data_IF_720047698993
#
_entry.id   IF_720047698993
#
_cell.length_a   1.000
_cell.length_b   1.000
_cell.length_c   1.000
_cell.angle_alpha   90.00
_cell.angle_beta   90.00
_cell.angle_gamma   90.00
#
_symmetry.space_group_name_H-M   'P 1'
#
loop_
_entity.id
_entity.type
_entity.pdbx_description
1 polymer ?
#
# COMPACT_ATOMS: atom_id res chain seq x y z
N UNK A 1 -35.00 -9.61 8.31
CA UNK A 1 -33.60 -9.80 8.39
C UNK A 1 -33.38 -9.32 6.47
N UNK A 2 -33.03 -9.02 6.27
CA UNK A 2 -32.51 -8.40 4.64
C UNK A 2 -31.53 -9.67 4.07
N UNK A 3 -31.94 -10.13 3.11
CA UNK A 3 -31.20 -11.60 2.63
C UNK A 3 -29.83 -10.95 1.75
N UNK A 4 -28.89 -11.47 2.85
CA UNK A 4 -27.54 -10.91 2.44
C UNK A 4 -26.70 -11.09 0.74
N UNK A 5 -26.18 -10.30 0.69
CA UNK A 5 -25.52 -10.47 -0.52
C UNK A 5 -24.96 -11.54 -1.07
N UNK A 6 -25.31 -12.14 -2.08
CA UNK A 6 -24.39 -13.30 -2.78
C UNK A 6 -23.27 -13.05 -3.63
N UNK A 7 -22.11 -13.17 -2.89
CA UNK A 7 -20.65 -13.28 -3.46
C UNK A 7 -20.98 -14.86 -4.71
N UNK A 8 -20.36 -14.42 -5.77
CA UNK A 8 -20.10 -15.79 -7.03
C UNK A 8 -18.96 -16.77 -6.71
N UNK A 9 -17.81 -15.59 -6.91
CA UNK A 9 -16.55 -16.05 -6.75
C UNK A 9 -15.76 -15.28 -5.33
N UNK A 10 -14.83 -16.21 -4.63
CA UNK A 10 -14.19 -15.50 -3.56
C UNK A 10 -13.12 -14.76 -3.61
N UNK A 11 -13.07 -13.78 -2.85
CA UNK A 11 -11.55 -13.41 -2.91
C UNK A 11 -11.03 -13.95 -1.83
N UNK A 12 -9.34 -13.44 -2.24
CA UNK A 12 -8.43 -14.18 -0.82
C UNK A 12 -8.03 -13.38 0.24
N UNK A 13 -8.56 -13.66 1.36
CA UNK A 13 -8.30 -13.13 2.81
C UNK A 13 -7.05 -13.19 3.39
N UNK A 14 -5.98 -12.70 3.47
CA UNK A 14 -4.80 -12.63 3.94
C UNK A 14 -4.78 -12.31 5.53
N UNK A 15 -4.85 -12.92 6.31
CA UNK A 15 -4.71 -12.52 7.80
C UNK A 15 -3.53 -12.13 8.11
N UNK A 16 -3.74 -11.45 9.55
CA UNK A 16 -2.13 -10.72 9.71
C UNK A 16 -1.68 -11.18 11.19
N UNK A 17 -1.16 -9.99 12.23
CA UNK A 17 -0.39 -10.08 13.47
C UNK A 17 -1.56 -9.07 14.34
N UNK A 18 -1.20 -8.99 15.83
CA UNK A 18 -1.14 -8.24 16.47
C UNK A 18 -2.47 -7.35 16.53
N UNK A 19 -2.64 -6.07 16.66
CA UNK A 19 -4.10 -5.35 16.99
C UNK A 19 -4.82 -4.94 15.73
N UNK A 20 -4.12 -4.92 14.56
CA UNK A 20 -4.54 -5.29 13.17
C UNK A 20 -5.20 -6.40 12.73
N UNK A 21 -5.01 -8.00 13.28
CA UNK A 21 -6.09 -8.89 13.35
C UNK A 21 -7.29 -8.97 14.02
N UNK A 22 -6.67 -8.17 15.44
CA UNK A 22 -8.10 -8.29 16.14
C UNK A 22 -9.03 -7.38 15.28
N UNK A 23 -8.52 -6.31 15.05
CA UNK A 23 -9.48 -4.77 13.92
C UNK A 23 -10.10 -5.73 12.56
N UNK A 24 -9.70 -6.48 12.29
CA UNK A 24 -9.85 -7.44 11.23
C UNK A 24 -11.09 -8.26 11.36
N UNK A 25 -11.05 -9.06 12.65
CA UNK A 25 -12.30 -9.89 13.16
C UNK A 25 -13.34 -8.54 13.15
N UNK A 26 -13.15 -7.70 14.31
CA UNK A 26 -14.46 -6.81 14.26
C UNK A 26 -14.83 -6.41 13.26
N UNK A 27 -14.16 -5.83 12.35
CA UNK A 27 -14.83 -5.24 10.76
C UNK A 27 -15.74 -6.37 10.19
N UNK A 28 -14.98 -7.68 9.88
CA UNK A 28 -15.85 -8.76 9.76
C UNK A 28 -16.64 -9.01 10.14
N UNK A 29 -16.90 -9.47 11.86
CA UNK A 29 -18.23 -9.44 12.48
C UNK A 29 -19.14 -8.53 12.28
N UNK A 30 -18.93 -7.16 12.37
CA UNK A 30 -19.62 -6.09 12.33
C UNK A 30 -20.29 -5.57 11.25
N UNK A 31 -19.19 -5.77 10.35
CA UNK A 31 -19.57 -4.30 9.40
C UNK A 31 -19.94 -5.39 8.15
N UNK A 32 -19.28 -6.89 7.83
CA UNK A 32 -19.50 -7.50 6.25
C UNK A 32 -20.19 -8.50 6.66
N UNK A 33 -19.98 -9.42 7.65
CA UNK A 33 -20.67 -10.94 7.55
C UNK A 33 -22.53 -10.54 8.19
N UNK A 34 -22.63 -9.60 8.66
CA UNK A 34 -24.07 -9.31 8.76
C UNK A 34 -24.89 -8.95 7.37
N UNK A 35 -24.08 -8.42 6.32
CA UNK A 35 -24.83 -8.17 5.07
C UNK A 35 -24.26 -8.81 3.87
N UNK A 36 -22.81 -9.37 3.80
CA UNK A 36 -22.86 -10.21 2.41
C UNK A 36 -22.25 -11.85 3.09
N UNK A 37 -23.24 -12.43 2.14
CA UNK A 37 -22.10 -14.40 2.11
C UNK A 37 -20.73 -14.38 1.89
N UNK A 38 -20.39 -13.61 2.65
CA UNK A 38 -18.61 -13.60 2.16
C UNK A 38 -17.91 -14.65 2.17
N UNK A 39 -17.36 -14.97 1.00
CA UNK A 39 -16.39 -15.99 0.22
C UNK A 39 -15.33 -15.40 -0.06
N UNK A 40 -14.96 -16.35 0.75
CA UNK A 40 -12.85 -16.32 0.78
C UNK A 40 -12.22 -17.34 0.71
N UNK A 41 -10.82 -16.86 -0.21
CA UNK A 41 -10.00 -18.39 0.24
C UNK A 41 -8.76 -17.89 1.25
N UNK A 42 -9.03 -18.67 2.48
CA UNK A 42 -8.32 -18.00 3.52
C UNK A 42 -7.11 -18.10 3.59
N UNK A 43 -6.04 -17.16 4.31
CA UNK A 43 -4.81 -17.32 4.56
C UNK A 43 -4.37 -16.72 6.02
N UNK A 44 -4.09 -17.38 6.76
CA UNK A 44 -3.70 -16.98 7.92
C UNK A 44 -1.64 -16.13 7.90
N UNK A 45 -1.29 -15.56 7.20
CA UNK A 45 -0.16 -14.70 7.20
C UNK A 45 0.37 -14.45 8.77
N UNK A 46 0.07 -14.27 10.12
CA UNK A 46 0.41 -14.36 10.53
C UNK A 46 1.74 -15.07 10.89
N UNK A 47 2.96 -14.64 12.07
CA UNK A 47 3.97 -14.48 12.21
C UNK A 47 4.28 -16.37 12.37
N UNK A 48 3.60 -16.31 13.43
CA UNK A 48 3.72 -18.12 13.52
C UNK A 48 2.94 -19.19 12.33
N UNK A 49 2.30 -18.55 12.02
CA UNK A 49 1.73 -19.70 11.09
C UNK A 49 2.96 -19.84 9.63
N UNK A 50 3.15 -18.66 9.10
CA UNK A 50 4.59 -18.04 8.23
C UNK A 50 5.76 -19.04 8.50
N UNK A 51 5.96 -18.86 10.10
CA UNK A 51 7.54 -19.53 10.38
C UNK A 51 6.70 -21.44 10.30
N UNK A 52 5.51 -21.91 10.98
CA UNK A 52 5.13 -23.04 10.67
C UNK A 52 5.35 -23.83 9.11
N UNK A 53 5.10 -22.56 8.06
CA UNK A 53 5.10 -23.01 6.47
C UNK A 53 6.54 -22.80 6.47
N UNK A 54 7.28 -22.24 6.88
CA UNK A 54 8.62 -21.79 6.16
C UNK A 54 8.75 -20.41 5.03
N UNK A 55 7.29 -19.46 5.39
CA UNK A 55 6.74 -18.87 4.54
C UNK A 55 6.30 -19.24 3.24
N UNK A 56 6.00 -20.68 3.08
CA UNK A 56 5.10 -21.09 1.72
C UNK A 56 3.84 -20.41 1.93
N UNK A 57 3.07 -20.01 2.90
CA UNK A 57 2.03 -19.49 3.22
C UNK A 57 1.98 -18.55 2.63
N UNK A 58 3.04 -17.55 2.56
CA UNK A 58 2.88 -16.10 1.75
C UNK A 58 3.04 -16.23 0.37
N UNK A 59 3.08 -17.23 -0.27
CA UNK A 59 4.02 -17.67 -1.54
C UNK A 59 2.33 -17.87 -2.27
N UNK A 60 1.70 -19.01 -1.39
CA UNK A 60 0.38 -19.55 -1.69
C UNK A 60 -0.97 -18.49 -2.08
N UNK A 61 -0.56 -17.40 -0.88
CA UNK A 61 -1.54 -16.49 -0.76
C UNK A 61 -1.53 -15.63 -2.47
N UNK A 62 -0.10 -15.13 -2.30
CA UNK A 62 -0.44 -14.72 -3.47
C UNK A 62 -0.30 -14.98 -5.00
N UNK A 63 0.16 -16.54 -5.30
CA UNK A 63 -0.63 -17.25 -6.11
C UNK A 63 -1.68 -17.55 -6.13
N UNK A 64 -2.74 -17.73 -5.36
CA UNK A 64 -4.20 -17.91 -5.31
C UNK A 64 -4.69 -16.32 -5.63
N UNK A 65 -4.15 -15.04 -5.49
CA UNK A 65 -4.76 -14.04 -5.64
C UNK A 65 -4.23 -13.65 -7.29
N UNK A 66 -3.43 -14.34 -8.21
CA UNK A 66 -3.23 -14.14 -9.31
C UNK A 66 -4.45 -15.04 -9.97
N UNK A 67 -4.79 -15.73 -9.54
CA UNK A 67 -5.97 -17.19 -10.01
C UNK A 67 -7.48 -15.92 -9.61
N UNK A 68 -7.55 -15.74 -8.45
CA UNK A 68 -8.83 -15.53 -7.77
C UNK A 68 -8.97 -13.68 -8.62
N UNK A 69 -7.90 -12.95 -9.08
CA UNK A 69 -8.10 -11.86 -9.20
C UNK A 69 -8.00 -10.56 -8.23
N UNK A 70 -8.67 -11.21 -7.29
CA UNK A 70 -8.78 -9.79 -6.00
C UNK A 70 -8.43 -10.55 -4.73
N UNK A 71 -7.60 -9.78 -3.82
CA UNK A 71 -7.23 -10.40 -2.56
C UNK A 71 -7.63 -8.83 -1.63
N UNK A 72 -7.79 -9.02 -0.44
CA UNK A 72 -7.68 -8.36 0.73
C UNK A 72 -6.50 -8.65 1.66
N UNK A 73 -5.72 -7.74 2.23
CA UNK A 73 -4.34 -8.01 3.39
C UNK A 73 -4.47 -7.42 4.78
N UNK A 74 -4.32 -8.49 5.70
CA UNK A 74 -4.34 -7.80 6.78
C UNK A 74 -2.84 -7.12 7.17
N UNK A 75 -2.33 -6.52 8.25
CA UNK A 75 -1.15 -5.88 8.62
C UNK A 75 -0.22 -6.91 8.76
N UNK A 76 0.95 -7.47 8.37
CA UNK A 76 1.66 -8.67 9.18
C UNK A 76 3.38 -7.85 9.40
N UNK A 77 4.04 -8.95 10.67
CA UNK A 77 4.67 -8.63 10.81
C UNK A 77 6.16 -8.83 10.16
N UNK A 78 6.90 -8.14 10.02
CA UNK A 78 8.13 -8.20 9.80
C UNK A 78 8.95 -8.17 10.86
N UNK A 79 9.97 -9.78 10.80
CA UNK A 79 10.16 -9.78 12.10
C UNK A 79 11.85 -8.98 12.35
N UNK A 80 12.69 -8.95 13.67
CA UNK A 80 13.63 -8.16 13.88
C UNK A 80 14.17 -9.53 14.96
N UNK A 81 15.94 -9.21 15.00
CA UNK A 81 16.26 -9.82 16.09
C UNK A 81 15.42 -9.76 17.50
N UNK A 82 14.45 -9.05 17.81
CA UNK A 82 13.46 -8.92 19.01
C UNK A 82 12.31 -9.99 18.84
N UNK A 83 11.71 -9.92 17.08
CA UNK A 83 10.57 -10.62 17.51
C UNK A 83 10.94 -12.04 17.32
N UNK A 84 12.20 -12.40 16.57
CA UNK A 84 12.78 -13.76 16.43
C UNK A 84 12.74 -14.58 18.35
N UNK A 85 13.39 -13.80 19.07
CA UNK A 85 13.34 -14.37 20.56
C UNK A 85 11.51 -14.64 21.22
N UNK A 86 10.88 -13.53 20.87
CA UNK A 86 9.52 -13.06 21.04
C UNK A 86 9.22 -13.97 20.95
N UNK A 87 8.68 -14.96 19.50
CA UNK A 87 7.63 -15.58 18.93
C UNK A 87 8.70 -16.89 18.91
N UNK A 88 10.17 -17.19 19.56
CA UNK A 88 11.14 -18.30 19.08
C UNK A 88 11.03 -18.71 17.34
N UNK A 89 11.00 -18.29 16.73
CA UNK A 89 10.99 -18.25 15.20
C UNK A 89 12.38 -18.99 14.75
N UNK A 90 12.08 -20.05 13.71
CA UNK A 90 13.25 -20.71 13.34
C UNK A 90 14.31 -19.98 12.51
N UNK A 91 13.58 -18.96 11.72
CA UNK A 91 14.32 -18.19 10.75
C UNK A 91 13.92 -16.61 10.74
N UNK A 92 14.73 -15.49 10.35
CA UNK A 92 14.13 -13.90 10.29
C UNK A 92 13.63 -13.71 9.12
N UNK A 93 12.71 -14.23 8.96
CA UNK A 93 11.28 -14.08 7.34
C UNK A 93 11.59 -12.77 6.82
N UNK A 94 11.69 -12.76 5.72
CA UNK A 94 11.46 -11.70 4.64
C UNK A 94 10.38 -11.47 4.70
N UNK A 95 9.75 -9.48 4.80
CA UNK A 95 8.62 -8.82 4.59
C UNK A 95 7.60 -9.85 3.67
N UNK A 96 7.04 -10.05 4.22
CA UNK A 96 5.71 -11.05 3.43
C UNK A 96 5.23 -9.72 2.22
N UNK A 97 5.05 -8.95 2.31
CA UNK A 97 4.40 -7.81 1.70
C UNK A 97 5.45 -7.92 0.61
N UNK A 98 6.82 -7.01 0.70
CA UNK A 98 8.13 -7.74 -0.63
C UNK A 98 8.14 -8.96 -1.15
N UNK A 99 7.43 -10.41 -0.93
CA UNK A 99 6.91 -11.47 -1.30
C UNK A 99 6.27 -11.21 -2.37
N UNK A 100 4.95 -11.03 -1.80
CA UNK A 100 3.79 -10.74 -2.56
C UNK A 100 3.79 -9.98 -3.88
N UNK A 101 4.46 -8.60 -3.68
CA UNK A 101 4.80 -7.54 -4.79
C UNK A 101 5.77 -8.06 -5.78
N UNK A 102 6.54 -8.74 -5.19
CA UNK A 102 7.95 -9.43 -6.26
C UNK A 102 6.77 -10.54 -6.97
N UNK A 103 5.95 -11.15 -6.77
CA UNK A 103 4.83 -12.10 -7.12
C UNK A 103 4.01 -11.92 -7.88
N UNK A 104 3.54 -11.21 -7.79
CA UNK A 104 2.23 -10.12 -8.94
C UNK A 104 3.23 -9.12 -9.46
N UNK A 105 4.58 -9.01 -9.11
CA UNK A 105 5.19 -7.12 -10.38
C UNK A 105 3.94 -6.58 -10.16
N UNK A 106 3.74 -5.77 -9.45
CA UNK A 106 2.51 -4.90 -9.16
C UNK A 106 3.06 -3.43 -8.56
N UNK A 107 2.14 -2.35 -9.07
CA UNK A 107 2.49 -1.17 -8.67
C UNK A 107 1.73 -0.68 -7.19
N UNK A 108 2.39 -0.37 -6.28
CA UNK A 108 1.21 0.20 -5.40
C UNK A 108 0.87 1.47 -5.44
N UNK A 109 -0.34 2.12 -5.25
CA UNK A 109 -1.34 3.01 -4.75
C UNK A 109 -1.22 3.87 -4.11
N UNK A 110 -1.08 4.54 -3.32
CA UNK A 110 -1.28 5.22 -1.91
C UNK A 110 -2.32 6.10 -1.98
N UNK A 111 -3.78 6.35 -1.67
CA UNK A 111 -4.02 7.71 -1.54
C UNK A 111 -5.03 7.97 -0.07
N UNK A 112 -4.78 9.04 0.48
CA UNK A 112 -4.79 9.18 1.64
C UNK A 112 -6.66 9.75 1.89
N UNK A 113 -6.78 9.14 2.96
CA UNK A 113 -8.52 9.55 3.03
C UNK A 113 -8.77 10.86 3.54
N UNK A 114 -9.67 11.47 2.73
CA UNK A 114 -9.25 13.25 3.31
C UNK A 114 -11.06 13.45 3.80
N UNK A 115 -11.44 14.35 4.79
CA UNK A 115 -12.36 14.42 5.33
C UNK A 115 -12.59 16.25 5.42
N UNK A 116 -13.80 17.05 5.82
CA UNK A 116 -13.73 18.66 5.36
C UNK A 116 -13.03 19.30 6.52
N UNK A 117 -12.93 18.16 7.94
CA UNK A 117 -12.59 18.50 9.63
C UNK A 117 -11.70 18.60 10.00
N UNK A 118 -10.53 17.75 8.85
CA UNK A 118 -9.46 17.43 8.77
C UNK A 118 -8.21 18.08 7.75
N UNK A 119 -7.99 19.32 8.03
CA UNK A 119 -6.94 20.28 7.22
C UNK A 119 -5.05 19.44 6.91
N UNK A 120 -5.03 19.65 6.20
CA UNK A 120 -3.73 19.26 5.78
C UNK A 120 -2.38 19.68 6.37
N UNK A 121 -1.76 19.16 6.68
CA UNK A 121 -0.60 20.21 7.46
C UNK A 121 0.46 21.41 6.32
N UNK A 122 -0.05 20.76 5.47
CA UNK A 122 0.59 21.53 3.94
C UNK A 122 -1.37 22.32 3.38
N UNK A 123 -0.93 23.41 4.03
CA UNK A 123 -2.07 24.66 3.89
C UNK A 123 -2.31 24.96 2.14
N UNK A 124 -1.28 24.37 1.30
CA UNK A 124 -1.69 24.24 -0.15
C UNK A 124 -2.66 23.48 -0.67
N UNK A 125 -2.20 22.15 0.33
CA UNK A 125 -3.14 20.81 -0.52
C UNK A 125 -4.54 21.26 -0.21
N UNK A 126 -4.88 21.31 -1.61
CA UNK A 126 -6.84 21.31 -1.27
C UNK A 126 -7.47 19.93 -2.17
N UNK A 127 -6.57 18.88 -2.43
CA UNK A 127 -7.25 17.39 -3.27
C UNK A 127 -5.91 16.86 -2.52
N UNK A 128 -6.18 15.19 -2.59
CA UNK A 128 -5.56 14.34 -2.35
C UNK A 128 -4.42 14.02 -3.05
N UNK A 129 -3.24 13.64 -2.84
CA UNK A 129 -2.17 13.53 -3.38
C UNK A 129 -1.74 12.22 -3.71
N UNK A 130 -1.84 11.30 -4.62
CA UNK A 130 -2.09 9.73 -4.94
C UNK A 130 -0.46 9.33 -4.89
N UNK A 131 0.32 8.93 -4.14
CA UNK A 131 1.69 8.14 -4.56
C UNK A 131 1.67 6.57 -4.86
N UNK A 132 2.63 6.60 -6.22
CA UNK A 132 2.02 5.26 -7.82
C UNK A 132 3.83 4.89 -6.89
N UNK A 133 4.12 3.94 -5.93
CA UNK A 133 5.40 3.45 -5.62
C UNK A 133 5.69 1.86 -6.98
N UNK A 134 6.54 2.53 -7.13
CA UNK A 134 6.83 0.88 -7.82
C UNK A 134 7.26 -0.24 -7.10
N UNK A 135 6.64 -0.92 -7.07
CA UNK A 135 6.80 -2.39 -5.92
C UNK A 135 8.31 -3.33 -6.32
N UNK A 136 8.81 -3.09 -7.10
CA UNK A 136 9.86 -3.91 -7.50
C UNK A 136 11.29 -3.07 -7.28
N UNK A 137 12.63 -4.28 -7.03
CA UNK A 137 13.77 -3.39 -6.81
C UNK A 137 14.38 -2.60 -5.75
N UNK A 138 15.45 -1.69 -6.57
CA UNK A 138 16.06 -0.91 -5.07
C UNK A 138 16.24 -1.39 -4.20
N UNK A 139 16.57 -0.98 -2.72
CA UNK A 139 17.35 -1.12 -1.42
C UNK A 139 16.00 -2.54 -1.59
N UNK A 140 15.34 -3.05 -1.92
CA UNK A 140 14.26 -3.58 -1.18
C UNK A 140 14.67 -5.14 -2.09
N UNK A 141 15.63 -5.28 -3.45
CA UNK A 141 15.82 -6.60 -3.96
C UNK A 141 17.63 -6.14 -3.53
N UNK A 142 18.09 -5.44 -2.88
CA UNK A 142 19.79 -5.39 -2.79
C UNK A 142 20.45 -6.67 -2.05
N UNK A 143 21.96 -6.90 -2.43
CA UNK A 143 22.21 -7.50 -1.56
C UNK A 143 23.53 -6.75 -1.60
N UNK A 144 23.86 -7.35 0.01
CA UNK A 144 24.64 -6.34 0.63
C UNK A 144 26.65 -7.46 1.46
N UNK A 145 27.13 -6.79 1.44
CA UNK A 145 28.63 -7.69 1.86
C UNK A 145 29.07 -6.66 2.98
N UNK A 146 29.41 -6.60 4.21
CA UNK A 146 30.50 -6.45 4.88
C UNK A 146 32.23 -6.82 4.55
N UNK A 147 32.84 -5.79 4.50
CA UNK A 147 33.86 -5.56 4.31
C UNK A 147 34.70 -5.54 5.47
N UNK A 148 35.12 -6.30 5.85
CA UNK A 148 36.20 -6.49 7.40
C UNK A 148 37.38 -6.22 7.54
N UNK A 149 37.88 -6.25 6.55
CA UNK A 149 39.53 -5.82 6.33
C UNK A 149 39.74 -5.15 4.67
N UNK A 150 40.99 -4.27 4.61
CA UNK A 150 41.31 -3.70 2.96
C UNK A 150 41.08 -4.84 1.93
N UNK A 151 40.49 -4.39 1.20
CA UNK A 151 39.98 -4.80 -0.22
C UNK A 151 40.05 -4.55 -1.58
N UNK A 152 39.16 -4.87 -2.16
CA UNK A 152 38.42 -4.13 -3.50
C UNK A 152 37.64 -4.97 -4.00
N UNK A 153 36.47 -4.10 -3.70
CA UNK A 153 34.85 -4.53 -4.53
C UNK A 153 34.63 -3.73 -6.05
N UNK A 154 33.98 -5.13 -6.81
CA UNK A 154 33.91 -4.92 -7.89
C UNK A 154 32.49 -5.05 -8.00
N UNK A 155 32.37 -4.76 -9.59
CA UNK A 155 30.76 -4.80 -9.93
C UNK A 155 31.06 -5.80 -11.69
N UNK A 156 30.40 -7.05 -11.54
CA UNK A 156 30.87 -7.88 -12.60
C UNK A 156 29.35 -8.07 -13.02
N UNK A 157 29.73 -7.87 -15.00
CA UNK A 157 28.54 -8.36 -15.87
C UNK A 157 29.24 -9.19 -16.61
N UNK A 158 28.48 -10.74 -16.64
CA UNK A 158 28.89 -11.20 -17.72
C UNK A 158 27.72 -11.63 -18.55
N UNK A 159 27.93 -11.42 -19.66
CA UNK A 159 26.51 -11.81 -20.74
C UNK A 159 26.41 -13.11 -21.49
N UNK A 160 25.43 -13.80 -21.44
CA UNK A 160 25.19 -14.61 -22.08
C UNK A 160 25.77 -14.90 -23.75
N UNK A 161 26.02 -13.73 -24.19
CA UNK A 161 26.38 -13.58 -25.41
C UNK A 161 27.81 -13.42 -25.38
N UNK A 162 29.00 -13.56 -24.46
CA UNK A 162 30.43 -13.15 -23.81
C UNK A 162 30.57 -12.30 -23.95
N UNK A 163 29.66 -11.32 -23.40
CA UNK A 163 29.97 -9.47 -23.24
C UNK A 163 30.48 -10.05 -22.19
N UNK A 164 31.93 -9.33 -21.24
CA UNK A 164 32.51 -9.18 -20.11
C UNK A 164 32.68 -7.50 -19.62
N UNK A 165 31.85 -7.06 -18.61
CA UNK A 165 32.06 -5.41 -18.25
C UNK A 165 32.23 -5.81 -16.42
N UNK A 166 33.53 -5.21 -16.22
CA UNK A 166 34.07 -5.26 -14.82
C UNK A 166 34.50 -4.24 -14.36
N UNK A 167 33.85 -3.16 -13.21
CA UNK A 167 34.13 -2.41 -13.01
C UNK A 167 34.27 -2.10 -11.23
N UNK A 168 35.29 -1.53 -10.64
CA UNK A 168 35.92 -1.51 -9.36
C UNK A 168 34.68 -0.32 -8.77
N UNK A 169 33.97 -0.86 -7.49
CA UNK A 169 32.76 -0.15 -7.11
C UNK A 169 33.89 0.59 -5.88
N UNK A 170 35.15 0.21 -5.32
CA UNK A 170 35.98 0.76 -4.45
C UNK A 170 36.82 -0.02 -3.90
N UNK A 171 37.90 0.72 -3.44
CA UNK A 171 39.09 -0.14 -2.56
C UNK A 171 39.37 0.81 -1.60
N UNK A 172 38.50 -0.82 -0.54
CA UNK A 172 38.89 -0.48 0.95
C UNK A 172 40.58 -0.74 1.68
N UNK A 173 40.49 0.49 2.23
CA UNK A 173 41.52 0.71 3.19
C UNK A 173 41.40 0.27 4.62
N UNK A 174 40.20 -0.59 4.81
CA UNK A 174 39.86 -0.87 6.53
C UNK A 174 38.35 -1.61 6.34
N UNK A 175 37.57 -1.57 7.26
CA UNK A 175 36.35 -1.99 7.36
C UNK A 175 35.25 -1.14 6.64
N UNK A 176 34.07 -1.56 5.67
CA UNK A 176 32.96 -1.22 5.47
C UNK A 176 31.73 -1.99 5.11
N UNK A 177 30.85 -1.28 4.17
CA UNK A 177 30.11 -1.88 3.84
C UNK A 177 29.70 -1.96 2.13
N UNK A 178 29.03 -2.52 1.71
CA UNK A 178 29.33 -2.74 0.29
C UNK A 178 27.22 -3.03 0.01
N UNK A 179 26.79 -2.68 -1.09
CA UNK A 179 25.24 -2.55 -1.05
C UNK A 179 25.28 -2.65 -2.73
N UNK A 180 24.75 -3.57 -3.36
CA UNK A 180 24.06 -3.61 -4.76
C UNK A 180 23.06 -3.68 -4.80
N UNK A 181 22.39 -3.15 -5.63
CA UNK A 181 21.17 -3.30 -5.97
C UNK A 181 20.62 -3.16 -7.74
N UNK A 182 19.28 -3.82 -8.06
CA UNK A 182 19.17 -3.68 -9.74
C UNK A 182 17.34 -3.64 -10.48
N UNK A 183 17.46 -3.55 -11.12
CA UNK A 183 15.73 -3.19 -11.85
C UNK A 183 15.76 -3.99 -13.37
N UNK A 184 14.90 -4.40 -13.64
CA UNK A 184 14.53 -4.61 -14.73
C UNK A 184 13.77 -3.75 -15.80
N UNK A 185 13.99 -3.72 -16.93
CA UNK A 185 13.36 -2.93 -17.97
C UNK A 185 11.63 -3.07 -18.60
N UNK A 186 11.67 -4.62 -18.02
CA UNK A 186 10.35 -5.04 -17.88
C UNK A 186 9.24 -4.74 -17.11
N UNK A 187 9.55 -4.63 -15.64
CA UNK A 187 9.04 -3.75 -14.61
C UNK A 187 9.12 -2.82 -14.62
N UNK A 188 10.14 -1.92 -14.97
CA UNK A 188 10.06 -0.35 -14.88
C UNK A 188 8.91 -0.04 -15.35
N UNK A 189 8.60 -0.95 -17.10
CA UNK A 189 7.52 -0.37 -18.36
C UNK A 189 6.24 -0.81 -17.54
N UNK A 190 6.26 -1.75 -17.19
CA UNK A 190 4.70 -2.41 -16.45
C UNK A 190 4.56 -1.40 -15.22
N UNK A 191 5.38 -0.89 -14.57
CA UNK A 191 5.31 0.41 -13.24
C UNK A 191 4.50 2.01 -14.69
N UNK A 192 5.25 2.01 -15.31
CA UNK A 192 4.99 2.94 -16.48
C UNK A 192 3.34 3.05 -17.00
N UNK A 193 3.15 1.67 -17.34
CA UNK A 193 1.80 1.57 -17.98
C UNK A 193 0.55 1.22 -17.18
N UNK A 194 1.09 0.65 -15.97
CA UNK A 194 0.00 0.89 -14.48
C UNK A 194 0.14 2.51 -14.23
N UNK A 195 0.98 3.47 -13.77
CA UNK A 195 0.95 4.54 -13.62
C UNK A 195 0.18 5.40 -14.83
N UNK A 196 -0.21 5.38 -16.03
CA UNK A 196 -0.44 6.20 -16.89
C UNK A 196 -1.96 5.37 -17.28
N UNK A 197 -2.13 4.08 -16.94
CA UNK A 197 -3.90 3.88 -16.82
C UNK A 197 -4.55 4.04 -15.76
N UNK A 198 -4.09 4.26 -14.27
CA UNK A 198 -4.45 4.63 -13.23
C UNK A 198 -4.57 5.97 -13.22
N UNK A 199 -3.99 6.53 -14.01
CA UNK A 199 -4.23 8.78 -14.26
C UNK A 199 -5.13 8.63 -15.19
N UNK A 200 -5.72 7.53 -16.21
CA UNK A 200 -6.49 8.14 -16.72
C UNK A 200 -7.57 7.29 -16.55
N UNK A 201 -7.92 6.45 -15.17
CA UNK A 201 -9.29 5.84 -14.88
C UNK A 201 -9.24 7.00 -13.57
N UNK A 202 -8.86 7.14 -13.12
CA UNK A 202 -9.05 8.48 -11.53
C UNK A 202 -9.19 9.99 -12.68
N UNK A 203 -9.00 9.85 -13.61
CA UNK A 203 -8.65 11.35 -14.22
C UNK A 203 -7.44 12.29 -13.91
N UNK A 204 -6.60 12.01 -13.84
CA UNK A 204 -5.46 12.91 -12.76
C UNK A 204 -4.62 12.92 -13.55
N UNK A 205 -3.64 13.80 -13.46
CA UNK A 205 -2.11 14.52 -14.00
C UNK A 205 -1.20 13.47 -13.61
N UNK A 206 -0.04 12.78 -14.01
CA UNK A 206 0.89 11.92 -13.62
C UNK A 206 2.50 12.86 -13.80
N UNK A 207 2.96 12.83 -12.24
CA UNK A 207 4.27 13.43 -11.88
C UNK A 207 4.98 11.95 -11.68
N UNK A 208 6.28 12.34 -12.47
CA UNK A 208 7.27 11.14 -12.02
C UNK A 208 8.70 12.15 -11.99
N UNK A 209 9.42 11.56 -10.82
CA UNK A 209 10.39 11.59 -10.72
C UNK A 209 11.39 10.41 -10.11
N UNK A 210 12.68 11.03 -10.48
CA UNK A 210 14.34 10.65 -10.49
C UNK A 210 15.30 11.09 -9.89
N UNK A 211 16.48 10.36 -9.73
CA UNK A 211 17.56 11.70 -9.89
C UNK A 211 18.52 11.57 -10.88
N UNK A 212 18.22 10.88 -12.05
CA UNK A 212 18.97 10.63 -13.12
C UNK A 212 20.05 11.75 -13.41
N UNK A 213 20.36 12.79 -12.88
CA UNK A 213 21.61 13.41 -13.11
C UNK A 213 22.55 13.07 -11.98
N UNK A 214 22.09 11.90 -10.48
CA UNK A 214 23.82 11.63 -10.50
C UNK A 214 23.56 10.04 -10.66
N UNK A 215 22.00 9.44 -10.67
CA UNK A 215 22.04 8.11 -10.87
C UNK A 215 22.15 7.86 -13.06
N UNK A 216 22.90 8.02 -13.33
CA UNK A 216 22.91 8.42 -14.90
C UNK A 216 22.69 6.92 -15.47
N UNK A 217 22.59 6.37 -15.39
CA UNK A 217 21.89 4.73 -15.53
C UNK A 217 21.10 4.33 -15.23
N UNK A 218 20.82 3.94 -14.06
CA UNK A 218 19.48 3.39 -13.00
C UNK A 218 18.68 4.21 -12.87
N UNK A 219 18.45 5.93 -12.76
CA UNK A 219 17.47 6.70 -12.60
C UNK A 219 17.17 6.89 -14.09
N UNK A 220 18.26 7.19 -15.06
CA UNK A 220 18.09 7.39 -16.17
C UNK A 220 17.12 6.19 -17.05
N UNK A 221 17.65 5.25 -16.83
CA UNK A 221 16.67 4.26 -17.86
C UNK A 221 15.04 4.31 -17.02
N UNK A 222 14.80 4.86 -15.79
CA UNK A 222 13.55 4.84 -15.56
C UNK A 222 12.56 6.08 -16.40
N UNK A 223 13.29 7.15 -16.67
CA UNK A 223 13.16 8.30 -17.07
C UNK A 223 12.89 7.79 -18.60
N UNK A 224 13.52 7.14 -19.11
CA UNK A 224 13.65 6.70 -20.76
C UNK A 224 12.11 5.86 -20.71
N UNK A 225 12.17 4.59 -20.21
CA UNK A 225 10.97 3.95 -20.42
C UNK A 225 9.83 4.65 -20.20
N UNK A 226 9.65 5.66 -19.22
CA UNK A 226 8.30 5.83 -18.77
C UNK A 226 7.91 7.09 -20.01
N UNK A 227 9.02 7.80 -20.86
CA UNK A 227 8.57 8.84 -21.85
C UNK A 227 8.25 7.93 -22.61
N UNK A 228 9.22 6.85 -23.43
CA UNK A 228 8.62 5.69 -24.34
C UNK A 228 6.93 5.28 -24.17
N UNK A 229 7.12 4.54 -23.12
CA UNK A 229 5.67 4.21 -22.94
C UNK A 229 4.47 5.75 -22.78
N UNK A 230 4.87 7.01 -22.36
CA UNK A 230 4.12 7.89 -22.41
C UNK A 230 3.38 8.38 -24.00
N UNK A 231 3.82 8.07 -25.01
CA UNK A 231 3.93 8.38 -26.59
C UNK A 231 2.61 7.03 -26.99
N UNK A 232 2.41 6.22 -26.17
CA UNK A 232 1.44 5.42 -26.27
C UNK A 232 0.16 6.34 -25.35
N UNK A 233 0.23 6.65 -24.59
CA UNK A 233 -0.66 7.08 -23.87
C UNK A 233 -0.90 8.93 -24.16
N UNK A 234 -0.52 9.52 -24.92
CA UNK A 234 0.12 11.00 -25.19
C UNK A 234 -1.45 11.61 -25.24
N UNK A 235 -2.13 10.91 -26.68
CA UNK A 235 -3.45 11.25 -27.51
C UNK A 235 -4.67 11.40 -25.94
N UNK A 236 -4.50 10.24 -25.66
CA UNK A 236 -5.73 10.13 -24.74
C UNK A 236 -5.55 11.19 -23.28
N UNK A 237 -4.23 11.47 -22.64
CA UNK A 237 -3.96 12.47 -22.01
C UNK A 237 -4.41 13.91 -22.62
N UNK A 238 -4.13 14.10 -23.77
CA UNK A 238 -4.24 15.71 -24.57
C UNK A 238 -5.41 15.63 -23.90
N UNK A 239 -6.60 15.05 -24.67
CA UNK A 239 -7.52 14.68 -25.12
C UNK A 239 -8.69 15.16 -23.54
N UNK A 240 -7.90 14.45 -22.60
CA UNK A 240 -8.41 14.88 -20.98
C UNK A 240 -7.68 16.18 -20.56
N UNK A 241 -7.17 16.91 -21.09
CA UNK A 241 -6.17 17.70 -20.81
C UNK A 241 -5.70 17.67 -19.39
N UNK A 242 -4.79 16.75 -19.35
CA UNK A 242 -3.88 15.79 -17.91
C UNK A 242 -2.71 15.97 -18.63
N UNK A 243 -1.80 16.19 -17.47
CA UNK A 243 -0.31 16.62 -18.00
C UNK A 243 0.27 14.96 -17.26
N UNK A 244 1.37 15.00 -18.42
CA UNK A 244 2.81 14.01 -17.95
C UNK A 244 3.90 14.86 -17.66
N UNK A 245 4.83 15.36 -16.62
CA UNK A 245 5.48 16.09 -15.47
C UNK A 245 6.52 14.84 -15.27
N UNK A 246 7.59 15.20 -15.78
CA UNK A 246 8.88 14.72 -15.19
C UNK A 246 9.99 16.18 -14.47
N UNK A 247 10.58 15.52 -13.73
CA UNK A 247 11.01 16.40 -12.54
C UNK A 247 12.36 15.71 -11.88
N UNK A 248 13.54 16.37 -10.97
CA UNK A 248 14.35 15.50 -10.15
C UNK A 248 13.66 15.34 -9.20
N UNK A 249 13.83 14.16 -8.16
CA UNK A 249 13.04 13.84 -7.04
C UNK A 249 13.17 14.96 -5.93
N UNK A 250 14.41 16.06 -5.74
CA UNK A 250 14.72 16.94 -4.95
C UNK A 250 13.51 17.83 -5.29
N UNK A 251 13.81 18.17 -6.50
CA UNK A 251 12.48 19.43 -6.87
C UNK A 251 11.24 19.36 -7.28
N UNK A 252 10.76 17.76 -7.28
CA UNK A 252 9.56 17.33 -7.45
C UNK A 252 8.78 17.45 -5.36
N UNK A 253 9.92 17.53 -4.51
CA UNK A 253 9.78 17.44 -3.47
C UNK A 253 9.08 19.28 -3.01
N UNK A 254 9.88 19.90 -3.50
CA UNK A 254 9.63 21.16 -3.28
C UNK A 254 8.13 21.71 -4.04
N UNK A 255 8.05 21.25 -5.26
CA UNK A 255 6.85 21.14 -5.79
C UNK A 255 5.28 20.85 -5.60
N UNK A 256 5.49 19.51 -4.81
CA UNK A 256 4.63 19.04 -4.01
C UNK A 256 4.25 19.67 -2.76
N UNK A 257 5.03 20.33 -2.22
CA UNK A 257 4.86 21.21 -0.92
C UNK A 257 3.81 22.29 -1.53
N UNK A 258 4.21 22.59 -2.70
CA UNK A 258 3.61 24.45 -3.22
C UNK A 258 2.45 24.12 -4.05
N UNK A 259 2.29 22.73 -4.47
CA UNK A 259 0.79 22.31 -5.20
C UNK A 259 -0.40 22.35 -4.72
N UNK A 260 -1.06 22.43 -4.96
CA UNK A 260 -2.74 22.15 -4.72
C UNK A 260 -3.08 20.92 -4.34
N UNK A 261 -2.10 19.82 -4.62
CA UNK A 261 -2.40 18.47 -4.55
C UNK A 261 -3.26 17.93 -6.16
N UNK A 262 -3.86 17.25 -6.44
CA UNK A 262 -4.83 16.21 -7.01
C UNK A 262 -4.16 15.57 -8.24
N UNK A 263 -3.16 15.23 -8.13
CA UNK A 263 -2.14 14.26 -8.75
C UNK A 263 -1.81 12.83 -8.23
N UNK A 264 -1.10 12.25 -9.03
CA UNK A 264 -0.56 10.73 -8.49
C UNK A 264 0.64 11.34 -9.09
N UNK A 265 1.55 11.05 -8.07
CA UNK A 265 2.99 11.08 -7.79
C UNK A 265 3.61 9.60 -7.78
N UNK A 266 4.29 9.25 -9.46
CA UNK A 266 5.00 7.85 -9.30
C UNK A 266 6.53 8.32 -8.92
N UNK A 267 7.04 7.03 -8.21
CA UNK A 267 8.22 6.77 -7.44
C UNK A 267 8.40 5.95 -7.50
N UNK A 268 10.02 5.40 -7.58
CA UNK A 268 10.80 4.57 -7.46
C UNK A 268 10.37 3.73 -5.85
N UNK A 269 10.72 2.23 -5.93
CA UNK A 269 10.42 1.66 -4.78
C UNK A 269 10.73 2.29 -3.23
N UNK A 270 11.82 3.00 -3.02
CA UNK A 270 12.17 3.32 -1.96
C UNK A 270 11.33 4.85 -1.58
N UNK A 271 11.53 5.73 -2.44
CA UNK A 271 11.47 7.21 -3.11
C UNK A 271 9.53 6.72 -2.27
N UNK A 272 8.89 5.89 -3.04
CA UNK A 272 7.28 6.01 -2.93
C UNK A 272 7.03 5.71 -1.50
N UNK A 273 8.02 4.54 -0.63
CA UNK A 273 7.65 4.24 0.78
C UNK A 273 7.72 5.57 1.72
N UNK A 274 8.74 6.18 1.48
CA UNK A 274 9.25 7.26 2.52
C UNK A 274 8.14 8.60 2.14
N UNK A 275 7.72 8.65 0.71
CA UNK A 275 6.76 9.92 0.32
C UNK A 275 5.32 9.32 0.40
N UNK A 276 5.35 8.15 0.00
CA UNK A 276 3.77 7.94 0.78
C UNK A 276 3.63 7.93 2.29
N UNK A 277 4.71 7.84 3.04
CA UNK A 277 4.25 8.17 4.44
C UNK A 277 4.52 9.40 4.77
N UNK A 278 4.88 10.58 3.96
CA UNK A 278 5.42 11.77 4.49
C UNK A 278 4.35 12.35 3.96
N UNK A 279 3.24 11.78 3.00
CA UNK A 279 2.18 12.55 2.51
C UNK A 279 0.95 12.19 3.25
N UNK A 280 0.50 11.24 3.41
CA UNK A 280 -0.35 10.37 4.73
C UNK A 280 -0.71 11.50 5.58
N UNK A 281 1.11 11.40 6.35
CA UNK A 281 0.91 11.91 7.80
C UNK A 281 0.36 13.24 7.38
N UNK A 282 1.20 14.24 6.21
CA UNK A 282 0.66 15.53 6.09
C UNK A 282 -0.64 15.78 6.04
N UNK A 283 -1.72 14.72 5.39
CA UNK A 283 -3.31 15.12 5.37
C UNK A 283 -3.83 14.60 6.63
N UNK A 284 -3.22 13.72 7.53
CA UNK A 284 -3.57 13.82 8.60
C UNK A 284 -3.39 12.69 9.56
N UNK A 285 -3.06 11.27 8.76
CA UNK A 285 -2.99 9.86 9.54
C UNK A 285 -2.29 8.87 8.58
N UNK A 286 -1.67 7.93 8.72
CA UNK A 286 -1.47 7.29 8.11
C UNK A 286 -2.66 6.02 8.25
N UNK A 287 -3.59 5.87 9.09
CA UNK A 287 -4.60 5.27 9.05
C UNK A 287 -5.91 5.34 8.80
N UNK A 288 -5.36 6.63 8.09
CA UNK A 288 -6.31 7.37 6.91
C UNK A 288 -5.77 7.44 5.33
N UNK A 289 -4.93 5.95 5.09
CA UNK A 289 -4.54 5.83 3.71
C UNK A 289 -5.22 4.68 3.02
N UNK A 290 -5.96 4.79 2.23
CA UNK A 290 -6.28 3.21 1.12
C UNK A 290 -4.77 2.84 0.96
N UNK A 291 -4.44 1.67 0.39
CA UNK A 291 -3.49 1.02 -0.44
C UNK A 291 -3.42 -0.01 -1.19
N UNK A 292 -3.63 -0.19 -2.72
CA UNK A 292 -3.60 -0.79 -3.67
C UNK A 292 -2.24 -1.49 -4.22
N UNK A 293 -2.44 -2.49 -4.41
CA UNK A 293 -0.91 -3.13 -5.32
C UNK A 293 -1.95 -3.38 -6.83
N UNK A 294 -1.48 -3.31 -7.76
CA UNK A 294 -2.07 -3.53 -8.96
C UNK A 294 -1.15 -4.16 -9.86
N UNK A 295 -1.50 -5.19 -10.45
CA UNK A 295 -0.64 -5.98 -11.22
C UNK A 295 0.05 -5.80 -12.61
N UNK A 296 0.32 -6.01 -13.86
CA UNK A 296 0.21 -5.69 -14.84
C UNK A 296 -0.82 -6.11 -15.54
N UNK A 297 -1.04 -7.39 -15.17
CA UNK A 297 -2.33 -8.08 -15.62
C UNK A 297 -3.77 -7.94 -15.13
N UNK A 298 -3.65 -6.81 -14.14
CA UNK A 298 -5.47 -6.49 -13.56
C UNK A 298 -5.60 -7.37 -12.59
N UNK A 299 -4.83 -7.68 -11.50
CA UNK A 299 -4.53 -8.70 -10.52
C UNK A 299 -4.76 -7.64 -9.09
N UNK A 300 -5.48 -7.38 -8.30
CA UNK A 300 -5.72 -6.21 -6.98
C UNK A 300 -5.16 -7.20 -5.44
N UNK A 301 -4.55 -6.15 -4.77
CA UNK A 301 -4.68 -6.40 -3.42
C UNK A 301 -4.53 -5.46 -2.81
N UNK A 302 -6.06 -5.23 -1.41
CA UNK A 302 -6.22 -4.24 -1.20
C UNK A 302 -5.41 -4.75 0.66
N UNK A 303 -4.68 -3.48 0.72
CA UNK A 303 -4.13 -3.12 2.22
C UNK A 303 -4.43 -2.25 3.07
N UNK A 304 -4.10 -1.98 4.41
CA UNK A 304 -4.07 -0.76 5.09
C UNK A 304 -3.03 -0.88 4.91
N UNK A 305 -2.07 0.49 4.87
CA UNK A 305 -1.15 1.20 4.72
C UNK A 305 0.09 1.31 5.75
N UNK A 306 -0.39 0.94 6.85
CA UNK A 306 0.47 0.93 8.44
C UNK A 306 0.89 -0.59 9.12
N UNK A 307 1.46 -0.11 10.41
CA UNK A 307 1.80 -2.05 10.54
C UNK A 307 0.71 -2.61 11.48
N UNK A 308 1.17 -3.37 12.43
CA UNK A 308 0.43 -4.55 12.89
C UNK A 308 -0.26 -3.37 14.31
N UNK A 309 0.23 -2.20 14.54
CA UNK A 309 0.18 -1.85 15.65
C UNK A 309 0.38 -2.34 17.43
N UNK A 310 1.66 -2.46 17.67
CA UNK A 310 2.08 -3.52 18.17
C UNK A 310 2.04 -2.93 19.53
N UNK A 311 2.04 -1.40 19.58
CA UNK A 311 1.94 -1.02 20.99
C UNK A 311 0.10 -0.81 22.01
N UNK A 312 -0.53 -0.64 20.70
CA UNK A 312 -2.13 -0.83 21.57
C UNK A 312 -2.27 -2.69 21.64
N UNK A 313 -1.87 -3.26 20.77
CA UNK A 313 -1.93 -4.86 21.10
C UNK A 313 -1.29 -5.38 22.46
N UNK A 314 -0.13 -4.56 23.36
CA UNK A 314 -0.09 -5.14 24.26
C UNK A 314 -1.03 -4.58 25.68
N UNK A 315 -1.36 -3.30 25.08
CA UNK A 315 -2.59 -3.26 25.98
C UNK A 315 -3.41 -3.76 25.86
N UNK A 316 -4.30 -4.07 24.68
CA UNK A 316 -5.29 -5.39 24.08
C UNK A 316 -5.03 -6.31 25.32
N UNK A 317 -3.67 -6.90 25.10
CA UNK A 317 -3.91 -8.23 26.07
C UNK A 317 -3.53 -7.84 27.69
N UNK A 318 -3.32 -6.73 27.94
CA UNK A 318 -3.96 -6.73 29.68
C UNK A 318 -5.01 -6.27 30.06
N UNK A 319 -5.71 -6.53 28.76
CA UNK A 319 -7.47 -5.84 28.89
C UNK A 319 -7.90 -4.42 28.72
N UNK A 320 -6.73 -3.33 28.52
CA UNK A 320 -7.01 -2.10 28.43
C UNK A 320 -7.79 -2.02 27.18
N UNK A 321 -8.88 -1.08 27.01
CA UNK A 321 -9.35 -0.77 25.91
C UNK A 321 -8.29 0.25 25.25
N UNK A 322 -8.46 0.49 23.91
CA UNK A 322 -7.84 0.41 22.71
C UNK A 322 -8.95 1.43 21.78
N UNK A 323 -8.14 2.27 21.12
CA UNK A 323 -9.06 3.40 20.43
C UNK A 323 -7.83 3.32 19.20
N UNK A 324 -7.57 2.16 18.53
CA UNK A 324 -7.09 1.86 17.03
C UNK A 324 -8.03 1.76 16.35
N UNK A 325 -7.59 3.29 14.84
CA UNK A 325 -8.68 3.36 13.87
C UNK A 325 -8.20 2.54 12.92
N UNK A 326 -9.36 2.13 12.46
CA UNK A 326 -10.03 1.02 11.74
C UNK A 326 -10.20 1.38 10.20
N UNK A 327 -10.16 2.87 9.69
CA UNK A 327 -10.59 3.31 8.57
C UNK A 327 -9.68 2.40 7.27
N UNK A 328 -8.32 2.39 7.43
CA UNK A 328 -7.50 2.08 6.51
C UNK A 328 -7.95 0.17 6.30
N UNK A 329 -8.60 -0.25 7.45
CA UNK A 329 -8.64 -1.63 7.36
C UNK A 329 -9.87 -1.42 6.27
N UNK A 330 -11.02 -0.76 6.82
CA UNK A 330 -12.17 -1.30 6.50
C UNK A 330 -12.30 -0.55 4.60
N UNK A 331 -11.21 0.61 4.25
CA UNK A 331 -11.02 0.67 3.36
C UNK A 331 -10.14 -0.35 2.15
N UNK A 332 -9.53 -0.97 2.95
CA UNK A 332 -9.05 -2.34 2.37
C UNK A 332 -10.35 -3.22 1.81
N UNK A 333 -10.70 -3.51 2.79
CA UNK A 333 -12.04 -4.18 2.40
C UNK A 333 -13.36 -4.25 1.84
N UNK A 334 -13.60 -2.24 1.55
CA UNK A 334 -14.87 -1.79 0.78
C UNK A 334 -13.75 -2.02 -0.80
N UNK A 335 -12.75 -1.49 -0.46
CA UNK A 335 -12.19 -1.92 -2.27
C UNK A 335 -12.29 -2.98 -2.83
N UNK A 336 -11.51 -4.17 -2.04
CA UNK A 336 -12.00 -5.51 -2.21
C UNK A 336 -13.01 -5.98 -2.71
N UNK A 337 -14.28 -5.86 -1.67
CA UNK A 337 -15.37 -6.43 -2.18
C UNK A 337 -15.93 -5.44 -3.51
N UNK A 338 -15.90 -3.97 -3.47
CA UNK A 338 -15.99 -3.30 -4.87
C UNK A 338 -15.59 -3.94 -5.88
N UNK A 339 -14.21 -4.26 -5.70
CA UNK A 339 -13.65 -4.71 -7.22
C UNK A 339 -14.01 -6.11 -7.36
N UNK A 340 -14.51 -6.68 -6.29
CA UNK A 340 -14.81 -8.41 -6.38
C UNK A 340 -16.04 -8.58 -7.46
N UNK A 341 -17.18 -7.16 -7.24
CA UNK A 341 -18.55 -7.16 -7.86
C UNK A 341 -18.42 -6.67 -8.56
N UNK A 342 -17.29 -5.33 -9.11
CA UNK A 342 -17.24 -5.64 -10.51
C UNK A 342 -16.60 -6.03 -11.78
N UNK A 343 -15.72 -7.07 -11.53
CA UNK A 343 -15.28 -8.40 -11.84
C UNK A 343 -16.11 -9.46 -12.15
N UNK A 344 -17.19 -9.48 -11.02
CA UNK A 344 -18.29 -10.51 -11.15
C UNK A 344 -19.68 -10.07 -11.83
N UNK A 345 -19.65 -8.59 -11.84
CA UNK A 345 -21.09 -8.28 -12.02
C UNK A 345 -22.15 -8.01 -10.99
N UNK A 346 -21.75 -8.03 -10.04
CA UNK A 346 -22.85 -8.01 -9.23
C UNK A 346 -22.86 -6.55 -8.37
N UNK A 347 -23.72 -5.56 -9.09
CA UNK A 347 -23.79 -4.52 -8.52
C UNK A 347 -24.01 -4.30 -6.93
N UNK A 348 -25.03 -5.13 -6.39
CA UNK A 348 -25.25 -5.11 -4.72
C UNK A 348 -24.03 -4.75 -4.18
N UNK A 349 -23.15 -5.76 -4.23
CA UNK A 349 -21.81 -6.08 -3.72
C UNK A 349 -21.19 -4.59 -3.93
N UNK A 350 -20.93 -4.10 -5.27
CA UNK A 350 -20.52 -2.32 -5.46
C UNK A 350 -21.33 -1.67 -4.55
N UNK A 351 -22.32 -1.32 -4.38
CA UNK A 351 -23.76 -0.54 -4.12
C UNK A 351 -23.27 -0.77 -2.21
N UNK A 352 -22.74 -1.65 -1.65
CA UNK A 352 -22.85 -2.35 -0.15
C UNK A 352 -21.69 -2.02 -0.32
N UNK A 353 -20.17 -1.75 -0.63
CA UNK A 353 -18.86 -1.12 -0.71
C UNK A 353 -18.77 -0.02 -0.62
N UNK A 354 -19.81 0.88 -1.79
CA UNK A 354 -20.20 2.62 -1.80
C UNK A 354 -21.03 2.96 -0.24
N UNK A 355 -21.96 2.32 0.06
CA UNK A 355 -22.17 2.40 1.42
C UNK A 355 -21.81 2.46 2.93
N UNK A 356 -20.91 1.59 3.09
CA UNK A 356 -19.50 1.13 4.16
C UNK A 356 -19.28 1.92 3.52
N UNK A 357 -18.40 2.63 2.89
CA UNK A 357 -17.27 3.69 2.18
C UNK A 357 -18.19 5.04 2.96
N UNK A 358 -19.42 5.39 2.58
CA UNK A 358 -20.70 6.55 3.30
C UNK A 358 -20.55 6.78 4.54
N UNK A 359 -20.69 5.48 5.35
CA UNK A 359 -20.79 5.07 6.44
C UNK A 359 -19.73 5.66 7.33
N UNK A 360 -18.52 5.54 6.96
CA UNK A 360 -17.27 5.86 7.42
C UNK A 360 -17.41 7.69 7.40
N UNK A 361 -17.79 7.76 6.30
CA UNK A 361 -17.16 9.81 6.25
C UNK A 361 -18.80 10.30 7.41
N UNK A 362 -19.30 9.78 6.87
CA UNK A 362 -20.88 10.22 8.09
C UNK A 362 -20.34 10.46 9.20
N UNK A 363 -19.74 9.49 9.98
CA UNK A 363 -19.44 9.17 10.94
C UNK A 363 -18.15 10.15 11.66
N UNK A 364 -17.59 10.26 10.72
CA UNK A 364 -16.34 11.13 11.28
C UNK A 364 -16.73 12.83 10.70
N UNK A 365 -17.75 13.38 9.96
CA UNK A 365 -18.41 14.57 9.94
C UNK A 365 -19.49 14.79 10.72
N UNK A 366 -19.95 13.60 11.68
CA UNK A 366 -20.23 14.12 12.91
C UNK A 366 -19.31 14.43 13.84
N UNK A 367 -18.12 13.55 13.83
CA UNK A 367 -17.08 14.18 14.97
C UNK A 367 -17.10 12.92 15.51
N UNK A 368 -17.29 11.82 15.45
CA UNK A 368 -17.28 10.67 15.96
C UNK A 368 -15.87 10.38 15.16
N UNK A 369 -15.05 10.14 15.96
CA UNK A 369 -13.34 9.80 15.94
C UNK A 369 -13.07 8.92 17.19
N UNK A 370 -11.93 8.14 16.47
CA UNK A 370 -11.01 7.43 16.90
C UNK A 370 -9.47 8.27 17.44
N UNK A 371 -9.22 7.84 18.94
CA UNK A 371 -8.33 8.99 19.27
C UNK A 371 -6.98 9.91 18.86
N UNK A 372 -6.66 9.12 17.87
CA UNK A 372 -5.62 9.27 17.01
C UNK A 372 -6.28 10.88 16.20
N UNK A 373 -7.35 11.10 15.50
CA UNK A 373 -8.21 11.88 15.19
C UNK A 373 -8.38 13.48 15.55
N UNK A 374 -8.53 13.09 17.00
CA UNK A 374 -9.24 13.62 18.08
C UNK A 374 -8.92 15.51 18.04
N UNK A 375 -7.36 15.18 17.91
CA UNK A 375 -6.28 16.53 18.00
C UNK A 375 -6.34 16.68 17.07
N UNK A 376 -6.65 16.28 15.07
CA UNK A 376 -7.01 17.15 14.23
C UNK A 376 -7.73 17.86 13.78
N UNK A 377 -9.31 17.72 14.57
CA UNK A 377 -10.75 17.66 14.02
C UNK A 377 -10.32 19.37 13.70
N UNK A 378 -11.26 19.88 13.10
CA UNK A 378 -11.60 21.81 13.05
C UNK A 378 -12.69 22.10 12.92
N UNK A 379 -13.14 22.87 13.71
CA UNK A 379 -14.88 23.18 13.39
C UNK A 379 -15.94 22.32 13.69
N UNK A 380 -15.81 20.81 14.33
CA UNK A 380 -16.38 19.87 14.83
C UNK A 380 -15.77 19.47 16.41
N UNK A 381 -16.91 19.07 16.90
CA UNK A 381 -16.37 19.24 18.26
C UNK A 381 -16.00 17.39 18.27
N UNK A 382 -14.80 16.95 19.00
CA UNK A 382 -14.68 15.38 18.30
C UNK A 382 -15.23 14.55 19.88
N UNK A 383 -15.54 13.57 19.25
CA UNK A 383 -16.46 12.12 20.42
C UNK A 383 -15.54 11.62 20.15
N UNK A 384 -14.49 11.19 21.08
CA UNK A 384 -13.14 10.10 20.56
C UNK A 384 -14.38 8.36 21.50
N UNK A 385 -13.95 7.90 20.43
CA UNK A 385 -14.34 6.42 20.62
C UNK A 385 -13.35 5.13 21.23
N UNK A 386 -13.43 4.33 21.38
CA UNK A 386 -12.83 3.09 21.29
C UNK A 386 -12.82 2.00 20.05
N UNK A 387 -12.41 1.59 19.90
CA UNK A 387 -12.13 0.94 18.38
C UNK A 387 -13.82 0.01 18.00
N UNK A 388 -14.12 -0.50 18.86
CA UNK A 388 -15.81 -1.05 19.23
C UNK A 388 -16.60 -0.10 18.96
N UNK A 389 -16.41 0.57 19.74
CA UNK A 389 -17.67 1.85 19.80
C UNK A 389 -16.86 2.68 18.24
N UNK A 390 -16.10 3.22 17.98
CA UNK A 390 -16.11 3.74 15.98
C UNK A 390 -16.88 2.95 15.20
N UNK A 391 -16.51 1.34 15.40
CA UNK A 391 -17.16 0.16 14.29
C UNK A 391 -18.77 -0.21 14.43
N UNK A 392 -19.07 0.11 16.15
CA UNK A 392 -20.61 0.07 15.77
C UNK A 392 -21.33 1.52 15.80
N UNK A 393 -20.61 2.43 15.27
CA UNK A 393 -21.22 4.37 15.08
C UNK A 393 -21.10 4.33 13.59
N UNK A 394 -20.12 3.07 12.80
CA UNK A 394 -20.44 2.92 11.22
C UNK A 394 -21.34 2.32 10.94
N UNK A 395 -21.31 1.32 11.75
CA UNK A 395 -22.56 -0.35 11.58
C UNK A 395 -24.72 0.58 11.37
N UNK A 396 -24.12 1.20 12.78
CA UNK A 396 -25.33 2.15 12.52
C UNK A 396 -26.02 3.09 11.78
N UNK A 397 -24.98 3.92 10.62
CA UNK A 397 -25.10 4.48 9.35
C UNK A 397 -24.84 3.84 8.66
N UNK A 398 -24.62 2.28 8.10
CA UNK A 398 -24.14 1.33 7.33
C UNK A 398 -25.96 0.74 7.18
N UNK A 399 -26.10 0.52 8.14
CA UNK A 399 -28.03 0.02 8.34
C UNK A 399 -28.72 0.70 7.97
N UNK A 400 -29.37 2.24 8.12
CA UNK A 400 -29.56 3.16 7.97
C UNK A 400 -29.57 3.59 6.05
N UNK A 401 -28.35 3.34 5.62
CA UNK A 401 -27.89 3.65 3.82
C UNK A 401 -28.57 2.09 3.08
N UNK A 402 -28.09 1.13 3.76
CA UNK A 402 -28.62 -0.41 3.00
C UNK A 402 -30.57 -0.13 3.40
N UNK A 403 -30.97 0.08 4.40
CA UNK A 403 -32.47 0.15 4.45
C UNK A 403 -33.44 0.37 3.31
#
# INVERSE_FOLDING_TARGET
>A
MTEKIQMTTPLVEMDGDEMTRILWQMIKDELILPFVDLKTEYYDLGLVKRDETSDQITKDAAEATKRLGVAVKCATITPNHQRMDEYKLHQMWKSPNGTIRSILDGTVFRTPITIPSIHPAVKNWEKPITIARHAYGDVYKSVEIRADEPGVAKLIFDGESGKHEEVVVHTFKGAGVLQAMHNTDKSIRSFAHSCFKFALDTNQSLWFSTKDTISKKYDAQFKIIFYEVFEEYKEEFEKRGLEFFYTLIDDAVARVIRSKGGFIWACKNYDGDVMSDMVSTAFGSLAMMTSVLVSPDGKYEYEAAHGTVTRHYYKYLKGEETSTNPMATIFAWSGALRKRGEMDNLPELVRYADALEAACFDTLNEGIVTKDLAGLMEGVTPQTKNSAGFIAAIRERLEKKLA
#
